data_IF_172740701017
#
_entry.id   IF_172740701017
#
_cell.length_a   1.000
_cell.length_b   1.000
_cell.length_c   1.000
_cell.angle_alpha   90.00
_cell.angle_beta   90.00
_cell.angle_gamma   90.00
#
_symmetry.space_group_name_H-M   'P 1'
#
loop_
_entity.id
_entity.type
_entity.pdbx_description
1 polymer ?
#
# COMPACT_ATOMS: atom_id res chain seq x y z
N UNK A 1 -11.44 -15.89 -4.54
CA UNK A 1 -11.60 -17.03 -3.57
C UNK A 1 -10.40 -17.77 -3.88
N UNK A 2 -9.78 -18.18 -4.88
CA UNK A 2 -8.69 -18.84 -5.40
C UNK A 2 -7.26 -18.17 -4.26
N UNK A 3 -7.36 -16.82 -4.21
CA UNK A 3 -5.75 -16.31 -3.88
C UNK A 3 -6.25 -16.46 -1.96
N UNK A 4 -7.05 -16.69 -1.87
CA UNK A 4 -7.64 -17.11 0.19
C UNK A 4 -7.48 -18.35 0.15
N UNK A 5 -7.82 -19.45 -0.73
CA UNK A 5 -7.29 -20.65 -0.57
C UNK A 5 -5.85 -20.92 -0.71
N UNK A 6 -4.97 -19.82 -1.06
CA UNK A 6 -3.88 -20.42 -1.70
C UNK A 6 -2.80 -19.99 -0.19
N UNK A 7 -3.38 -18.30 0.17
CA UNK A 7 -2.77 -17.88 1.64
C UNK A 7 -3.00 -18.86 3.06
N UNK A 8 -4.03 -19.39 3.05
CA UNK A 8 -4.66 -20.66 4.20
C UNK A 8 -3.47 -21.60 4.15
N UNK A 9 -2.82 -22.09 2.70
CA UNK A 9 -2.17 -23.33 2.74
C UNK A 9 -0.88 -22.73 3.11
N UNK A 10 -0.61 -21.41 2.64
CA UNK A 10 1.02 -20.61 3.25
C UNK A 10 1.10 -20.31 4.82
N UNK A 11 -0.64 -20.57 5.27
CA UNK A 11 -0.06 -20.38 6.75
C UNK A 11 0.03 -18.29 6.72
N UNK A 12 -0.56 -17.97 6.00
CA UNK A 12 -0.73 -16.25 6.32
C UNK A 12 -1.76 -15.82 6.94
N UNK A 13 -1.43 -14.88 8.09
CA UNK A 13 -2.03 -14.59 9.11
C UNK A 13 -3.06 -13.43 8.21
N UNK A 14 -4.62 -13.88 8.89
CA UNK A 14 -5.82 -12.82 8.39
C UNK A 14 -5.43 -11.61 8.36
N UNK A 15 -4.73 -11.37 9.80
CA UNK A 15 -4.49 -10.01 9.94
C UNK A 15 -3.75 -9.16 8.88
N UNK A 16 -3.09 -9.95 8.19
CA UNK A 16 -1.99 -9.12 7.57
C UNK A 16 -2.70 -9.21 5.96
N UNK A 17 -3.71 -9.55 5.40
CA UNK A 17 -4.30 -9.86 4.32
C UNK A 17 -5.50 -8.96 4.59
N UNK A 18 -6.06 -8.61 6.04
CA UNK A 18 -7.10 -7.78 6.36
C UNK A 18 -6.69 -6.43 5.59
N UNK A 19 -5.52 -5.74 6.45
CA UNK A 19 -4.74 -4.94 5.75
C UNK A 19 -4.27 -4.49 4.73
N UNK A 20 -3.91 -5.61 3.56
CA UNK A 20 -3.75 -5.13 2.25
C UNK A 20 -5.07 -4.88 1.70
N UNK A 21 -6.57 -5.36 1.94
CA UNK A 21 -7.48 -5.26 1.53
C UNK A 21 -8.19 -3.96 1.67
N UNK A 22 -7.64 -3.73 3.18
CA UNK A 22 -8.05 -2.30 4.30
C UNK A 22 -7.37 -1.20 3.06
N UNK A 23 -6.28 -1.08 3.05
CA UNK A 23 -5.27 0.19 2.23
C UNK A 23 -5.90 -0.07 0.75
N UNK A 24 -6.42 -0.88 0.16
CA UNK A 24 -6.46 -0.95 -1.19
C UNK A 24 -7.07 -0.12 -1.45
N UNK A 25 -8.11 0.87 -0.44
CA UNK A 25 -9.41 2.10 -1.03
C UNK A 25 -8.57 3.13 -1.03
N UNK A 26 -7.11 3.36 -0.53
CA UNK A 26 -6.44 4.46 -1.30
C UNK A 26 -6.02 4.61 -2.90
N UNK A 27 -6.23 3.90 -3.52
CA UNK A 27 -5.76 3.16 -5.06
C UNK A 27 -6.81 2.68 -5.74
N UNK A 28 -7.31 1.92 -5.23
CA UNK A 28 -8.44 0.99 -5.84
C UNK A 28 -10.05 1.65 -5.82
N UNK A 29 -10.24 2.73 -4.70
CA UNK A 29 -11.66 3.30 -4.50
C UNK A 29 -12.13 2.04 -3.85
N UNK A 30 -13.18 2.67 -2.70
CA UNK A 30 -13.73 1.86 -1.79
C UNK A 30 -14.87 0.55 -2.38
N UNK A 31 -15.44 0.58 -3.74
CA UNK A 31 -16.05 0.26 -4.08
C UNK A 31 -15.44 -1.37 -3.89
N UNK A 32 -14.19 -1.22 -4.77
CA UNK A 32 -13.46 -2.55 -4.85
C UNK A 32 -12.77 -2.95 -3.73
N UNK A 33 -12.39 -2.22 -2.49
CA UNK A 33 -12.32 -2.65 -1.44
C UNK A 33 -13.46 -3.17 -0.53
N UNK A 34 -14.74 -2.58 -0.67
CA UNK A 34 -15.48 -3.42 0.02
C UNK A 34 -16.12 -5.06 -0.62
N UNK A 35 -16.05 -4.84 -2.08
CA UNK A 35 -15.93 -6.44 -2.75
C UNK A 35 -15.14 -7.35 -2.14
N UNK A 36 -13.78 -6.80 -1.86
CA UNK A 36 -12.79 -7.63 -1.04
C UNK A 36 -13.06 -8.06 -0.20
N UNK A 37 -13.31 -7.32 0.59
CA UNK A 37 -13.43 -7.27 2.42
C UNK A 37 -15.25 -8.49 2.08
N UNK A 38 -15.57 -8.72 1.57
CA UNK A 38 -17.20 -9.12 1.64
C UNK A 38 -16.37 -10.81 1.40
N UNK A 39 -15.37 -11.22 0.19
CA UNK A 39 -15.38 -12.12 0.12
C UNK A 39 -14.29 -12.80 0.94
N UNK A 40 -13.16 -12.07 1.74
CA UNK A 40 -12.28 -12.48 2.56
C UNK A 40 -13.07 -12.70 3.82
N UNK A 41 -14.24 -12.04 3.98
CA UNK A 41 -14.91 -12.41 5.77
C UNK A 41 -15.89 -13.45 5.41
N UNK A 42 -16.22 -13.90 4.00
CA UNK A 42 -16.30 -15.44 3.56
C UNK A 42 -15.63 -16.44 4.15
N UNK A 43 -14.41 -16.12 3.47
CA UNK A 43 -13.51 -16.87 3.59
C UNK A 43 -12.51 -17.10 5.11
N UNK A 44 -12.91 -16.35 5.44
CA UNK A 44 -12.25 -15.76 7.30
C UNK A 44 -13.49 -15.53 8.38
N UNK A 45 -14.32 -16.30 8.13
CA UNK A 45 -15.52 -16.26 9.02
C UNK A 45 -15.10 -16.12 10.85
N UNK A 46 -13.97 -16.48 11.65
CA UNK A 46 -13.66 -16.82 11.98
C UNK A 46 -12.28 -15.17 12.83
N UNK A 47 -12.21 -14.58 11.51
CA UNK A 47 -11.63 -12.96 11.66
C UNK A 47 -12.50 -12.16 12.32
N UNK A 48 -11.81 -11.54 13.55
CA UNK A 48 -13.04 -10.26 14.48
C UNK A 48 -11.98 -8.55 14.00
N UNK A 49 -12.11 -8.14 12.71
CA UNK A 49 -11.74 -6.74 13.14
C UNK A 49 -11.62 -6.20 14.56
N UNK A 50 -12.23 -6.44 15.01
CA UNK A 50 -12.11 -5.56 16.19
C UNK A 50 -11.31 -6.11 17.18
N UNK A 51 -11.10 -7.53 17.22
CA UNK A 51 -10.19 -7.77 17.87
C UNK A 51 -8.75 -7.89 17.69
N UNK A 52 -8.68 -8.32 16.81
CA UNK A 52 -7.45 -8.44 15.18
C UNK A 52 -6.98 -7.29 14.63
N UNK A 53 -7.52 -6.24 15.00
CA UNK A 53 -7.20 -4.79 14.21
C UNK A 53 -6.92 -3.95 14.99
N UNK A 54 -5.99 -3.03 15.28
CA UNK A 54 -5.76 -1.52 15.39
C UNK A 54 -7.19 -1.08 15.53
N UNK A 55 -7.37 -0.63 16.73
CA UNK A 55 -8.92 0.28 17.28
C UNK A 55 -9.23 1.32 16.29
N UNK A 56 -10.29 1.96 15.61
CA UNK A 56 -10.89 3.15 15.45
C UNK A 56 -10.85 3.94 16.56
N UNK A 57 -10.04 5.20 16.10
CA UNK A 57 -10.42 6.04 17.41
C UNK A 57 -10.54 7.12 16.58
N UNK A 58 -11.43 8.34 16.60
CA UNK A 58 -11.54 9.68 15.88
C UNK A 58 -10.99 10.40 16.37
N UNK A 59 -10.31 10.51 17.80
CA UNK A 59 -9.51 11.97 18.72
C UNK A 59 -8.19 11.49 18.13
N UNK A 60 -7.89 10.32 17.14
CA UNK A 60 -5.90 10.25 16.89
C UNK A 60 -5.84 11.16 15.91
N UNK A 61 -6.59 12.16 15.59
CA UNK A 61 -6.07 12.70 14.46
C UNK A 61 -4.47 13.19 14.17
N UNK A 62 -4.51 13.94 15.75
CA UNK A 62 -2.57 14.29 15.54
C UNK A 62 -1.88 13.75 15.22
N UNK A 63 -1.98 12.13 15.89
CA UNK A 63 -1.04 10.77 15.60
C UNK A 63 -1.17 10.55 14.55
N UNK A 64 -2.28 10.40 13.88
CA UNK A 64 -2.35 9.58 12.29
C UNK A 64 -1.18 11.03 11.55
N UNK A 65 -1.56 12.52 11.64
CA UNK A 65 -0.65 13.42 10.94
C UNK A 65 0.84 13.08 11.28
N UNK A 66 1.15 12.81 12.81
CA UNK A 66 2.40 12.94 12.89
C UNK A 66 3.55 11.54 12.58
N UNK A 67 2.41 10.77 12.60
CA UNK A 67 3.11 9.06 12.03
C UNK A 67 3.04 8.80 10.82
N UNK A 68 2.23 9.78 9.98
CA UNK A 68 2.28 9.59 8.77
C UNK A 68 3.17 11.07 7.90
N UNK A 69 3.98 11.99 8.74
CA UNK A 69 4.78 12.54 8.63
C UNK A 69 5.74 12.01 8.20
N UNK A 70 6.46 10.68 9.55
CA UNK A 70 7.29 9.89 9.56
C UNK A 70 7.78 9.27 8.62
N UNK A 71 5.99 7.99 8.65
CA UNK A 71 6.11 7.01 7.11
C UNK A 71 6.88 7.98 5.62
N UNK A 72 6.02 9.15 6.02
CA UNK A 72 6.32 9.48 4.07
C UNK A 72 7.86 10.26 4.07
N UNK A 73 8.13 10.36 5.50
CA UNK A 73 10.05 10.59 5.18
C UNK A 73 10.43 9.09 4.91
N UNK A 74 9.87 8.01 5.89
CA UNK A 74 11.01 6.76 5.35
C UNK A 74 11.21 6.81 3.75
N UNK A 75 9.71 6.57 3.26
CA UNK A 75 9.19 6.62 1.96
C UNK A 75 9.79 7.00 1.11
N UNK A 76 9.41 8.17 1.47
CA UNK A 76 10.30 9.15 0.09
C UNK A 76 12.02 9.50 0.54
N UNK A 77 12.17 9.93 1.85
CA UNK A 77 13.84 10.31 1.83
C UNK A 77 14.16 11.07 1.07
N UNK A 78 15.21 11.48 0.67
CA UNK A 78 15.40 12.85 -0.11
C UNK A 78 15.03 13.19 -1.16
N UNK A 79 13.44 12.25 -1.42
CA UNK A 79 12.56 13.13 -2.24
C UNK A 79 11.36 13.76 -1.26
N UNK A 80 11.65 13.67 0.20
CA UNK A 80 10.34 13.98 0.73
C UNK A 80 9.89 15.93 1.05
N UNK A 81 11.25 16.69 0.82
CA UNK A 81 10.90 17.83 0.79
C UNK A 81 10.49 18.34 -0.31
N UNK A 82 11.30 17.62 -1.71
CA UNK A 82 11.01 18.12 -3.13
C UNK A 82 9.04 17.91 -3.29
N UNK A 83 8.73 16.65 -2.85
CA UNK A 83 7.15 16.09 -2.51
C UNK A 83 6.32 17.42 -2.01
N UNK A 84 6.92 17.56 -0.77
CA UNK A 84 6.15 18.41 -0.11
C UNK A 84 6.00 19.56 -0.07
N UNK A 85 7.19 20.69 -0.91
CA UNK A 85 7.03 21.61 -1.50
C UNK A 85 6.03 21.95 -2.56
N UNK A 86 6.15 20.44 -3.73
CA UNK A 86 5.98 20.70 -4.56
C UNK A 86 3.94 20.25 -4.84
N UNK A 87 3.51 19.57 -3.29
CA UNK A 87 2.05 18.97 -3.17
C UNK A 87 1.39 20.11 -2.79
N UNK A 88 2.06 20.87 -1.69
CA UNK A 88 1.77 21.91 -0.91
C UNK A 88 1.47 23.22 -1.74
N UNK A 89 2.19 23.89 -2.36
CA UNK A 89 2.10 24.41 -3.83
C UNK A 89 0.82 23.91 -4.47
N UNK A 90 0.75 23.11 -5.06
CA UNK A 90 -0.64 22.16 -6.00
C UNK A 90 -2.18 22.85 -4.94
N UNK A 91 -1.89 22.17 -3.70
CA UNK A 91 -3.04 22.25 -2.33
C UNK A 91 -2.70 22.07 -1.21
N UNK A 92 -2.66 22.86 -0.16
CA UNK A 92 -2.65 22.59 1.52
C UNK A 92 -3.58 21.01 1.77
N UNK A 93 -4.18 21.23 1.22
CA UNK A 93 -5.70 20.15 1.64
C UNK A 93 -4.72 18.94 1.21
N UNK A 94 -4.36 18.76 0.05
CA UNK A 94 -4.29 17.49 -0.89
C UNK A 94 -2.68 16.73 -0.06
N UNK A 95 -1.50 17.89 0.65
CA UNK A 95 -0.91 17.30 1.43
C UNK A 95 -1.32 16.57 2.73
N UNK A 96 -1.92 17.86 3.28
CA UNK A 96 -2.08 16.90 4.47
C UNK A 96 -3.48 16.08 4.78
N UNK A 97 -4.03 15.86 3.55
CA UNK A 97 -5.10 14.72 3.45
C UNK A 97 -4.02 13.45 3.14
N UNK A 98 -3.35 13.10 2.51
CA UNK A 98 -1.96 12.88 1.92
C UNK A 98 -1.52 11.98 2.77
N UNK A 99 -1.00 12.88 3.52
CA UNK A 99 -0.19 12.57 5.19
C UNK A 99 -1.11 12.04 6.00
N UNK A 100 -2.29 12.42 6.59
CA UNK A 100 -3.26 12.15 7.54
C UNK A 100 -3.64 10.86 7.31
N UNK A 101 -4.73 10.80 5.95
CA UNK A 101 -5.21 9.68 5.81
C UNK A 101 -4.42 8.39 5.29
N UNK A 102 -3.92 8.63 4.02
CA UNK A 102 -2.87 7.91 3.68
C UNK A 102 -2.03 7.15 4.34
N UNK A 103 -0.74 8.24 5.16
CA UNK A 103 0.07 7.77 5.44
C UNK A 103 0.33 6.75 7.22
N UNK A 104 -0.29 8.30 7.43
CA UNK A 104 -0.69 8.30 8.92
C UNK A 104 -2.03 6.73 9.17
N UNK A 105 -3.07 7.47 8.55
CA UNK A 105 -4.28 6.49 9.88
C UNK A 105 -4.11 4.84 9.07
N UNK A 106 -3.28 4.56 7.29
CA UNK A 106 -3.61 3.16 6.80
C UNK A 106 -2.22 2.63 7.05
N UNK A 107 -1.33 3.55 6.25
CA UNK A 107 0.03 3.05 5.76
C UNK A 107 1.25 2.74 6.77
N UNK A 108 0.14 3.50 8.00
CA UNK A 108 1.35 3.04 9.58
C UNK A 108 0.77 2.39 10.08
N UNK A 109 -0.47 1.54 10.22
CA UNK A 109 -0.92 0.35 11.23
C UNK A 109 -0.08 -0.59 11.13
N UNK A 110 0.21 -1.15 12.58
CA UNK A 110 0.93 -2.23 12.58
C UNK A 110 0.90 -3.51 12.42
N UNK A 111 0.02 -4.00 11.99
CA UNK A 111 -0.25 -5.55 11.35
C UNK A 111 0.03 -5.80 10.16
N UNK A 112 0.67 -4.82 9.31
CA UNK A 112 1.34 -4.68 8.01
C UNK A 112 2.67 -4.15 7.89
N UNK A 113 3.88 -4.63 7.73
CA UNK A 113 5.00 -3.89 7.62
C UNK A 113 5.24 -3.40 6.17
N UNK A 114 5.81 -2.11 6.73
CA UNK A 114 6.06 -0.61 5.28
C UNK A 114 6.65 -1.41 3.77
N UNK A 115 7.17 -2.41 3.97
CA UNK A 115 7.92 -3.23 3.10
C UNK A 115 6.75 -3.91 2.30
N UNK A 116 5.75 -4.50 2.77
CA UNK A 116 4.69 -5.41 2.28
C UNK A 116 3.26 -4.09 2.31
N UNK A 117 3.39 -3.38 2.45
CA UNK A 117 2.74 -2.49 2.41
C UNK A 117 2.85 -1.49 1.05
N UNK A 118 4.04 -1.45 0.79
CA UNK A 118 4.74 -0.43 -0.66
C UNK A 118 4.45 -1.76 -1.75
N UNK A 119 4.74 -2.81 -1.40
CA UNK A 119 4.85 -3.92 -2.61
C UNK A 119 3.24 -3.97 -3.06
N UNK A 120 1.95 -4.52 -1.93
CA UNK A 120 0.80 -4.33 -2.65
C UNK A 120 0.25 -2.84 -2.72
N UNK A 121 1.33 -2.26 -2.74
CA UNK A 121 0.42 -0.97 -3.07
C UNK A 121 1.44 -0.85 -4.84
N UNK A 122 2.49 -1.21 -4.61
CA UNK A 122 2.89 -1.48 -6.13
C UNK A 122 1.98 -2.66 -7.79
N UNK A 123 1.42 -3.30 -6.67
CA UNK A 123 0.91 -4.31 -7.21
C UNK A 123 -0.52 -3.77 -7.91
N UNK A 124 -1.72 -2.68 -6.88
CA UNK A 124 -2.31 -1.85 -7.63
C UNK A 124 -1.80 -1.28 -8.39
N UNK A 125 -1.28 -0.66 -8.19
CA UNK A 125 -0.81 0.66 -9.78
C UNK A 125 -0.49 0.12 -10.20
N UNK A 126 0.24 -1.33 -10.81
CA UNK A 126 0.10 -1.78 -11.78
C UNK A 126 -1.07 -2.50 -12.52
N UNK A 127 -2.24 -3.00 -11.52
CA UNK A 127 -3.60 -3.22 -12.13
C UNK A 127 -3.82 -1.83 -12.78
N UNK A 128 -3.81 -0.55 -12.17
CA UNK A 128 -4.35 0.65 -12.78
C UNK A 128 -3.64 1.82 -13.76
N UNK A 129 -2.05 0.86 -13.76
CA UNK A 129 -0.85 1.20 -14.70
C UNK A 129 -0.89 3.15 -14.37
N UNK A 130 -0.50 3.25 -12.94
CA UNK A 130 -0.36 4.67 -13.28
C UNK A 130 1.20 4.88 -12.46
N UNK A 131 1.94 5.35 -13.88
CA UNK A 131 3.30 5.37 -14.03
C UNK A 131 3.47 6.13 -12.93
N UNK A 132 3.55 7.67 -12.51
CA UNK A 132 4.04 8.23 -12.03
C UNK A 132 3.92 8.22 -10.15
N UNK A 133 3.03 7.35 -9.84
CA UNK A 133 2.44 6.86 -7.96
C UNK A 133 3.68 5.23 -8.71
N UNK A 134 3.23 4.73 -9.40
CA UNK A 134 4.52 3.45 -9.53
C UNK A 134 5.90 3.39 -8.94
N UNK A 135 6.53 4.44 -10.47
CA UNK A 135 7.54 4.85 -9.79
C UNK A 135 8.26 5.51 -7.98
N UNK A 136 6.94 6.24 -7.55
CA UNK A 136 7.34 6.74 -6.08
C UNK A 136 7.19 5.33 -5.40
N UNK A 137 6.35 4.16 -5.19
CA UNK A 137 5.74 3.54 -4.55
C UNK A 137 7.19 2.15 -4.79
N UNK A 138 7.42 2.00 -6.35
CA UNK A 138 8.62 0.94 -6.64
C UNK A 138 9.93 1.79 -5.50
N UNK A 139 10.31 2.95 -5.52
CA UNK A 139 11.50 3.60 -4.89
C UNK A 139 11.09 3.29 -3.38
N UNK A 140 9.78 3.44 -2.83
CA UNK A 140 9.16 3.83 -1.70
C UNK A 140 9.64 2.25 -0.96
N UNK A 141 9.10 1.24 -1.71
CA UNK A 141 9.12 0.16 -0.95
C UNK A 141 10.89 -0.43 -1.25
N UNK A 142 11.83 -0.05 -1.84
CA UNK A 142 13.28 0.03 -1.79
C UNK A 142 13.43 0.67 -0.55
N UNK A 143 13.20 1.85 -0.59
CA UNK A 143 13.90 2.91 1.01
C UNK A 143 13.54 1.81 2.05
N UNK A 144 12.23 1.12 2.29
CA UNK A 144 11.52 0.86 3.42
C UNK A 144 12.05 -0.30 3.54
N UNK A 145 13.09 -0.79 2.74
CA UNK A 145 13.62 -2.06 2.87
C UNK A 145 12.79 -3.62 2.20
N UNK A 146 12.22 -3.16 1.54
CA UNK A 146 11.07 -4.49 1.02
C UNK A 146 13.17 -4.58 0.15
N UNK A 147 12.95 -6.16 0.06
CA UNK A 147 13.58 -7.61 -0.61
C UNK A 147 13.78 -7.08 -2.30
N UNK A 148 14.60 -6.93 -2.99
CA UNK A 148 14.42 -6.50 -4.12
C UNK A 148 13.51 -7.89 -5.18
N UNK A 149 14.39 -9.28 -4.63
CA UNK A 149 14.03 -10.15 -5.85
C UNK A 149 12.23 -10.14 -5.14
N UNK A 150 11.96 -9.98 -3.66
CA UNK A 150 10.54 -10.18 -3.68
C UNK A 150 9.72 -8.92 -4.26
N UNK A 151 10.00 -7.34 -4.52
CA UNK A 151 9.90 -6.80 -5.57
C UNK A 151 9.93 -7.09 -7.02
N UNK A 152 10.88 -7.90 -7.48
CA UNK A 152 10.76 -8.29 -8.85
C UNK A 152 9.74 -9.99 -8.46
N UNK A 153 9.81 -10.48 -8.24
CA UNK A 153 8.28 -11.53 -7.96
C UNK A 153 7.51 -11.14 -8.26
N UNK A 154 6.28 -9.54 -7.13
CA UNK A 154 5.56 -9.05 -7.03
C UNK A 154 5.06 -9.42 -8.52
N UNK A 155 5.81 -8.06 -8.96
CA UNK A 155 6.23 -7.71 -10.95
C UNK A 155 5.39 -8.71 -11.41
N UNK A 156 6.38 -9.75 -11.63
CA UNK A 156 6.40 -11.30 -12.33
C UNK A 156 5.12 -11.79 -12.10
N UNK A 157 4.78 -11.75 -10.98
CA UNK A 157 3.72 -12.56 -10.65
C UNK A 157 2.36 -11.64 -10.67
N UNK A 158 1.98 -10.61 -11.16
CA UNK A 158 0.80 -10.05 -11.77
C UNK A 158 0.77 -9.26 -12.64
N UNK A 159 1.57 -10.10 -13.31
CA UNK A 159 2.30 -9.67 -15.03
C UNK A 159 1.00 -9.55 -15.64
N UNK A 160 0.80 -10.66 -16.10
CA UNK A 160 -0.56 -10.84 -16.82
C UNK A 160 -1.51 -10.19 -16.66
N UNK A 161 -2.24 -10.43 -15.40
CA UNK A 161 -3.15 -9.57 -15.57
C UNK A 161 -3.22 -7.75 -15.31
N UNK A 162 -1.99 -7.33 -15.18
CA UNK A 162 -1.68 -5.99 -15.18
C UNK A 162 -1.29 -5.31 -16.50
N UNK A 163 -1.29 -6.15 -17.63
CA UNK A 163 -1.41 -5.82 -18.78
C UNK A 163 -0.23 -4.73 -19.11
N UNK A 164 -0.24 -3.25 -19.70
CA UNK A 164 0.37 -2.25 -19.82
C UNK A 164 1.25 -1.98 -18.82
N UNK A 165 0.22 -2.29 -17.43
CA UNK A 165 1.00 -2.10 -16.41
C UNK A 165 2.48 -2.72 -15.93
N UNK A 166 2.31 -3.75 -16.35
CA UNK A 166 3.91 -4.92 -16.18
C UNK A 166 4.71 -4.15 -16.70
N UNK A 167 4.66 -3.92 -18.30
CA UNK A 167 5.76 -3.18 -19.01
C UNK A 167 5.88 -1.78 -18.71
N UNK A 168 5.00 -0.62 -18.13
CA UNK A 168 5.65 -0.06 -17.13
C UNK A 168 6.50 0.04 -15.70
N UNK A 169 6.09 -1.12 -15.32
CA UNK A 169 6.97 -1.63 -14.14
C UNK A 169 8.52 -1.99 -14.25
N UNK A 170 8.44 -3.01 -15.24
CA UNK A 170 9.52 -3.44 -15.29
C UNK A 170 10.73 -2.27 -15.87
N UNK A 171 10.10 -1.54 -16.56
CA UNK A 171 10.54 0.08 -17.05
C UNK A 171 11.23 1.08 -16.10
N UNK A 172 10.20 1.08 -15.38
CA UNK A 172 10.31 1.33 -13.69
C UNK A 172 11.57 0.90 -13.37
N UNK A 173 11.18 -0.15 -12.68
CA UNK A 173 11.92 -0.86 -11.69
C UNK A 173 13.44 -1.26 -12.45
N UNK A 174 13.54 -1.19 -13.84
CA UNK A 174 14.87 -1.39 -14.25
C UNK A 174 16.03 -0.15 -14.17
N UNK A 175 14.65 0.83 -14.33
CA UNK A 175 15.46 2.44 -14.44
C UNK A 175 15.61 2.76 -12.62
N UNK A 176 15.52 2.40 -11.49
CA UNK A 176 15.28 2.46 -10.04
C UNK A 176 16.75 1.77 -9.86
N UNK A 177 16.75 0.02 -10.11
CA UNK A 177 17.93 -0.34 -9.74
C UNK A 177 19.07 -0.62 -10.32
N UNK A 178 19.38 0.19 -11.50
CA UNK A 178 20.49 0.21 -11.75
C UNK A 178 21.37 1.63 -11.53
#
# INVERSE_FOLDING_TARGET
EFAFKKAKQLKIKPAELYEIILQSYLFLGFPRMLEAAKLFHAAYPEFDPKTESEPFDMNQTQNWYDRGITLCKDVYKEKYEPLEKVVLSLSPEIFHWMVFEGYGKVLSRKNLSAPVRELSVVAFLMMENRQEQLRAHIRGALNVGADKKLLDDVIETIGDAAGEGYASARKIYKALVR
#
